data_IF_165714140301
#
_entry.id   IF_165714140301
#
_cell.length_a   1.000
_cell.length_b   1.000
_cell.length_c   1.000
_cell.angle_alpha   90.00
_cell.angle_beta   90.00
_cell.angle_gamma   90.00
#
_symmetry.space_group_name_H-M   'P 1'
#
loop_
_entity.id
_entity.type
_entity.pdbx_description
1 polymer ?
#
# COMPACT_ATOMS: atom_id res chain seq x y z
N UNK A 1 13.39 -23.60 -48.12
CA UNK A 1 12.94 -25.49 -48.01
C UNK A 1 11.76 -25.11 -47.21
N UNK A 2 10.74 -26.10 -47.53
CA UNK A 2 9.98 -26.84 -48.61
C UNK A 2 9.87 -27.74 -47.44
N UNK A 3 7.97 -27.88 -46.58
CA UNK A 3 7.53 -29.22 -47.05
C UNK A 3 5.99 -29.04 -45.86
N UNK A 4 5.42 -28.73 -46.13
CA UNK A 4 4.01 -29.15 -47.60
C UNK A 4 3.20 -30.81 -46.20
N UNK A 5 2.06 -30.97 -46.17
CA UNK A 5 0.69 -31.10 -46.44
C UNK A 5 0.92 -32.59 -45.55
N UNK A 6 -0.46 -32.62 -45.03
CA UNK A 6 -1.60 -33.67 -45.17
C UNK A 6 -3.06 -33.31 -44.60
N UNK A 7 -3.84 -32.84 -44.98
CA UNK A 7 -5.76 -33.04 -44.94
C UNK A 7 -6.04 -34.50 -45.05
N UNK A 8 -6.78 -34.91 -44.25
CA UNK A 8 -7.25 -36.03 -44.95
C UNK A 8 -9.10 -35.60 -44.32
N UNK A 9 -9.83 -35.12 -45.04
CA UNK A 9 -11.38 -35.66 -45.03
C UNK A 9 -11.51 -37.08 -44.76
N UNK A 10 -13.15 -37.19 -44.08
CA UNK A 10 -13.91 -38.39 -44.22
C UNK A 10 -15.23 -38.31 -43.95
N UNK A 11 -15.93 -38.35 -45.12
CA UNK A 11 -17.65 -38.07 -44.83
C UNK A 11 -18.16 -39.66 -44.93
N UNK A 12 -18.54 -40.25 -44.34
CA UNK A 12 -20.03 -40.72 -44.44
C UNK A 12 -20.91 -41.18 -44.06
N UNK A 13 -22.47 -40.30 -44.24
CA UNK A 13 -23.62 -41.15 -44.61
C UNK A 13 -24.52 -41.65 -43.46
N UNK A 14 -25.60 -40.86 -43.15
CA UNK A 14 -26.68 -41.40 -42.16
C UNK A 14 -26.99 -43.10 -42.96
N UNK A 15 -27.94 -44.19 -42.36
CA UNK A 15 -29.68 -43.81 -42.37
C UNK A 15 -30.74 -43.08 -41.34
N UNK A 16 -31.56 -42.79 -41.97
CA UNK A 16 -33.11 -42.83 -41.12
C UNK A 16 -33.53 -44.29 -40.86
N UNK A 17 -34.09 -44.31 -39.73
CA UNK A 17 -35.03 -45.26 -39.76
C UNK A 17 -36.67 -44.65 -38.98
N UNK A 18 -37.39 -44.47 -39.70
CA UNK A 18 -38.37 -44.17 -39.16
C UNK A 18 -39.41 -45.50 -38.76
N UNK A 19 -39.68 -45.57 -37.51
CA UNK A 19 -40.75 -45.95 -37.10
C UNK A 19 -42.18 -45.41 -36.24
N UNK A 20 -42.91 -45.89 -37.04
CA UNK A 20 -44.67 -45.60 -37.44
C UNK A 20 -45.49 -46.86 -36.21
N UNK A 21 -45.60 -46.19 -35.10
CA UNK A 21 -46.63 -47.46 -34.51
C UNK A 21 -47.85 -46.71 -33.97
N UNK A 22 -49.06 -46.49 -34.47
CA UNK A 22 -49.90 -46.56 -34.64
C UNK A 22 -51.14 -46.25 -32.88
N UNK A 23 -51.73 -45.86 -32.62
CA UNK A 23 -52.95 -45.14 -31.92
C UNK A 23 -54.16 -46.36 -31.33
N UNK A 24 -53.98 -46.96 -30.30
CA UNK A 24 -55.20 -46.97 -29.91
C UNK A 24 -55.90 -46.80 -28.40
N UNK A 25 -56.83 -45.79 -28.74
CA UNK A 25 -57.72 -45.10 -27.91
C UNK A 25 -58.21 -46.11 -26.48
N UNK A 26 -58.78 -45.91 -25.69
CA UNK A 26 -59.84 -46.66 -24.48
C UNK A 26 -59.69 -45.83 -23.66
N UNK A 27 -61.05 -45.49 -23.27
CA UNK A 27 -61.67 -44.55 -22.91
C UNK A 27 -61.97 -44.68 -21.57
N UNK A 28 -62.10 -43.76 -20.21
CA UNK A 28 -63.06 -43.53 -19.18
C UNK A 28 -62.74 -44.26 -17.89
N UNK A 29 -62.29 -43.68 -16.90
CA UNK A 29 -63.51 -43.22 -16.00
C UNK A 29 -63.12 -42.32 -14.56
N UNK A 30 -63.79 -41.32 -14.64
CA UNK A 30 -63.84 -40.54 -13.50
C UNK A 30 -63.53 -40.69 -11.81
N UNK A 31 -62.99 -40.56 -11.52
CA UNK A 31 -62.80 -40.73 -9.45
C UNK A 31 -62.26 -39.39 -9.40
N UNK A 32 -63.32 -38.88 -8.43
CA UNK A 32 -62.81 -37.37 -7.71
C UNK A 32 -61.73 -38.18 -6.71
N UNK A 33 -60.79 -37.18 -7.19
CA UNK A 33 -58.86 -37.14 -6.16
C UNK A 33 -59.38 -35.81 -6.60
N UNK A 34 -59.32 -35.17 -4.70
CA UNK A 34 -58.96 -33.89 -3.82
C UNK A 34 -57.12 -33.54 -4.87
N UNK A 35 -57.74 -32.58 -5.47
CA UNK A 35 -56.16 -31.63 -5.63
C UNK A 35 -55.69 -31.21 -3.83
N UNK A 36 -55.11 -31.79 -3.60
CA UNK A 36 -53.66 -31.35 -2.96
C UNK A 36 -53.25 -30.02 -3.12
N UNK A 37 -53.46 -29.26 -3.04
CA UNK A 37 -52.63 -27.85 -3.47
C UNK A 37 -51.31 -28.32 -3.16
N UNK A 38 -50.34 -28.34 -3.66
CA UNK A 38 -49.30 -28.52 -3.42
C UNK A 38 -48.74 -26.89 -2.85
N UNK A 39 -48.21 -27.05 -1.86
CA UNK A 39 -47.68 -25.59 -1.72
C UNK A 39 -47.02 -25.19 -2.62
N UNK A 40 -46.88 -23.71 -2.96
CA UNK A 40 -46.29 -23.50 -4.50
C UNK A 40 -44.97 -22.82 -3.64
N UNK A 41 -44.15 -23.56 -3.89
CA UNK A 41 -42.72 -23.44 -3.28
C UNK A 41 -42.44 -21.88 -4.00
N UNK A 42 -42.81 -20.88 -2.96
CA UNK A 42 -42.29 -19.67 -3.32
C UNK A 42 -40.81 -19.28 -3.71
N UNK A 43 -40.40 -19.42 -4.80
CA UNK A 43 -39.30 -19.11 -5.38
C UNK A 43 -38.35 -17.81 -4.89
N UNK A 44 -37.28 -17.72 -4.52
CA UNK A 44 -36.69 -16.11 -4.36
C UNK A 44 -36.89 -15.56 -5.37
N UNK A 45 -37.38 -14.37 -5.35
CA UNK A 45 -37.42 -13.48 -6.13
C UNK A 45 -36.01 -12.58 -6.32
N UNK A 46 -35.53 -12.28 -7.67
CA UNK A 46 -34.97 -11.50 -7.94
C UNK A 46 -35.01 -10.15 -8.72
N UNK A 47 -35.05 -8.96 -8.06
CA UNK A 47 -35.21 -7.78 -9.31
C UNK A 47 -34.58 -6.38 -9.47
N UNK A 48 -34.62 -5.49 -9.75
CA UNK A 48 -33.28 -4.73 -10.44
C UNK A 48 -31.76 -4.84 -11.03
N UNK A 49 -32.37 -5.83 -11.56
CA UNK A 49 -30.89 -6.54 -12.76
C UNK A 49 -30.01 -7.49 -11.33
N UNK A 50 -30.56 -7.85 -10.53
CA UNK A 50 -30.11 -8.72 -9.65
C UNK A 50 -29.68 -8.20 -8.19
N UNK A 51 -29.96 -6.61 -7.97
CA UNK A 51 -29.74 -5.77 -7.33
C UNK A 51 -30.26 -6.35 -5.45
N UNK A 52 -31.86 -6.54 -5.69
CA UNK A 52 -32.77 -7.04 -4.57
C UNK A 52 -32.95 -8.39 -5.18
N UNK A 53 -32.95 -8.86 -3.58
CA UNK A 53 -33.34 -10.51 -3.51
C UNK A 53 -34.10 -10.28 -2.60
N UNK A 54 -35.17 -11.42 -2.66
CA UNK A 54 -36.47 -11.29 -1.57
C UNK A 54 -36.27 -12.88 -1.41
N UNK A 55 -36.22 -13.23 -0.39
CA UNK A 55 -36.71 -14.52 0.64
C UNK A 55 -37.95 -14.95 0.89
N UNK A 56 -38.68 -16.08 0.14
CA UNK A 56 -39.59 -16.75 1.10
C UNK A 56 -39.52 -16.57 2.87
N UNK A 57 -40.09 -16.82 3.53
CA UNK A 57 -40.50 -16.57 4.77
C UNK A 57 -40.15 -17.74 5.22
N UNK A 58 -40.14 -18.93 4.71
CA UNK A 58 -39.79 -20.85 4.77
C UNK A 58 -38.79 -20.77 3.94
N UNK A 59 -37.86 -19.73 4.04
CA UNK A 59 -36.47 -20.53 2.49
C UNK A 59 -35.50 -20.94 3.64
N UNK A 60 -35.54 -22.32 2.99
CA UNK A 60 -33.95 -22.71 3.33
C UNK A 60 -32.32 -22.17 3.61
N UNK A 61 -32.49 -20.97 2.47
CA UNK A 61 -31.65 -20.43 2.30
C UNK A 61 -31.53 -19.48 3.65
N UNK A 62 -32.26 -19.07 4.12
CA UNK A 62 -32.27 -17.65 4.87
C UNK A 62 -31.47 -18.28 6.37
N UNK A 63 -31.03 -19.70 6.99
CA UNK A 63 -30.38 -20.08 7.71
C UNK A 63 -29.41 -19.91 7.76
N UNK A 64 -28.50 -20.01 6.42
CA UNK A 64 -27.35 -19.77 6.28
C UNK A 64 -26.87 -18.44 6.23
N UNK A 65 -27.98 -17.18 6.24
CA UNK A 65 -27.30 -16.16 6.50
C UNK A 65 -27.02 -15.22 7.63
N UNK A 66 -26.21 -14.82 8.07
CA UNK A 66 -25.97 -14.23 9.41
C UNK A 66 -25.80 -12.78 9.15
N UNK A 67 -26.63 -11.99 9.62
CA UNK A 67 -26.86 -10.46 10.02
C UNK A 67 -25.94 -10.11 10.71
N UNK A 68 -25.31 -9.05 10.71
CA UNK A 68 -25.22 -8.28 11.97
C UNK A 68 -25.14 -6.99 11.86
N UNK A 69 -25.16 -5.86 12.77
CA UNK A 69 -25.16 -4.43 12.44
C UNK A 69 -23.83 -3.85 11.97
N UNK A 70 -24.06 -2.71 11.04
CA UNK A 70 -22.55 -2.25 10.28
C UNK A 70 -22.34 -1.17 12.11
N UNK A 71 -21.30 -1.51 12.58
CA UNK A 71 -20.54 -0.54 13.84
C UNK A 71 -19.76 -0.22 13.17
N UNK A 72 -19.01 1.28 13.41
CA UNK A 72 -17.59 1.88 13.19
C UNK A 72 -16.59 1.38 14.53
N UNK A 73 -15.66 1.58 14.39
CA UNK A 73 -14.75 0.45 14.89
C UNK A 73 -13.01 1.35 14.45
N UNK A 74 -12.04 0.88 14.93
CA UNK A 74 -10.84 1.24 14.50
C UNK A 74 -9.85 -0.02 13.82
N UNK A 75 -9.57 0.23 12.57
CA UNK A 75 -8.77 -0.66 12.39
C UNK A 75 -7.65 -0.05 11.70
N UNK A 76 -6.45 -0.92 11.86
CA UNK A 76 -4.82 -0.26 11.58
C UNK A 76 -5.02 -0.71 9.89
N UNK A 77 -4.73 -0.14 8.98
CA UNK A 77 -4.19 -0.52 7.76
C UNK A 77 -2.61 -0.56 8.08
N UNK A 78 -2.37 -1.53 7.08
CA UNK A 78 -0.93 -2.18 7.03
C UNK A 78 -0.13 -1.75 5.81
N UNK A 79 0.57 -0.78 5.71
CA UNK A 79 1.53 -0.60 4.74
C UNK A 79 2.42 -0.76 4.63
N UNK A 80 3.12 -1.70 4.30
CA UNK A 80 4.18 -2.32 4.06
C UNK A 80 5.09 -2.30 3.16
N UNK A 81 6.44 -1.49 2.87
CA UNK A 81 7.26 -1.29 2.16
C UNK A 81 8.80 -2.26 2.61
N UNK A 82 9.26 -2.23 1.50
CA UNK A 82 10.95 -2.92 1.67
C UNK A 82 12.03 -1.94 2.23
N UNK A 83 12.78 -1.61 3.35
CA UNK A 83 13.58 -1.19 3.34
C UNK A 83 15.11 -1.96 3.64
N UNK A 84 15.41 -0.83 3.86
CA UNK A 84 17.25 -0.99 4.40
C UNK A 84 17.95 -0.09 5.30
N UNK A 85 18.79 -0.95 5.75
CA UNK A 85 19.55 0.16 6.81
C UNK A 85 20.21 0.78 5.53
N UNK A 86 19.93 1.99 5.63
CA UNK A 86 20.89 3.01 4.66
C UNK A 86 22.78 3.90 4.94
N UNK A 87 22.25 3.77 6.50
CA UNK A 87 23.47 4.68 7.29
C UNK A 87 22.99 3.93 8.86
N UNK A 88 24.60 4.01 9.18
CA UNK A 88 24.79 3.95 10.30
C UNK A 88 25.77 5.35 10.98
N UNK A 89 25.15 5.68 11.78
CA UNK A 89 25.78 7.35 12.72
C UNK A 89 26.54 6.70 13.71
N UNK A 90 27.78 6.94 13.92
CA UNK A 90 27.63 6.25 14.85
C UNK A 90 28.94 7.67 15.97
N UNK A 91 28.52 7.84 17.06
CA UNK A 91 29.36 9.03 18.22
C UNK A 91 31.01 8.55 18.20
N UNK A 92 32.17 8.91 17.83
CA UNK A 92 33.32 8.76 18.63
C UNK A 92 32.92 9.49 19.96
N UNK A 93 34.37 9.03 21.14
CA UNK A 93 34.41 9.36 22.54
C UNK A 93 34.90 10.94 22.13
N UNK A 94 35.23 11.40 21.06
CA UNK A 94 35.37 12.64 20.50
C UNK A 94 33.93 13.69 20.06
N UNK A 95 33.23 14.34 21.41
CA UNK A 95 31.60 14.96 21.26
C UNK A 95 31.86 15.50 19.51
N UNK A 96 32.62 15.94 19.42
CA UNK A 96 32.89 16.65 17.83
C UNK A 96 32.95 16.09 16.40
N UNK A 97 32.79 14.73 16.80
CA UNK A 97 33.26 13.68 15.49
C UNK A 97 32.04 12.87 15.60
N UNK A 98 31.57 12.90 14.37
CA UNK A 98 30.54 11.74 14.21
C UNK A 98 30.92 10.96 13.12
N UNK A 99 30.96 9.41 13.08
CA UNK A 99 31.36 8.61 12.13
C UNK A 99 29.93 8.17 11.06
N UNK A 100 30.21 8.28 9.77
CA UNK A 100 28.56 7.67 9.20
C UNK A 100 29.75 6.50 8.12
N UNK A 101 28.38 5.84 8.27
CA UNK A 101 28.85 4.93 7.40
C UNK A 101 27.71 4.53 6.72
N UNK A 102 27.61 4.45 5.12
CA UNK A 102 26.69 4.33 4.53
C UNK A 102 27.13 2.46 3.14
N UNK A 103 25.55 2.34 3.34
CA UNK A 103 25.53 0.46 2.66
C UNK A 103 26.10 0.99 1.16
N UNK A 104 26.48 2.35 0.69
CA UNK A 104 26.26 2.69 -0.76
C UNK A 104 27.81 3.32 -0.62
N UNK A 105 28.72 2.58 -1.60
CA UNK A 105 30.24 3.41 -1.66
C UNK A 105 30.21 5.11 -2.66
N UNK A 106 28.79 5.03 -3.23
CA UNK A 106 28.44 6.25 -4.10
C UNK A 106 28.42 7.36 -3.21
N UNK A 107 27.21 7.11 -2.10
CA UNK A 107 27.03 8.07 -0.79
C UNK A 107 27.89 8.26 -0.28
N UNK A 108 28.68 7.09 0.28
CA UNK A 108 30.09 7.18 0.76
C UNK A 108 31.09 8.71 0.02
N UNK A 109 31.17 8.35 -1.22
CA UNK A 109 32.69 9.37 -1.83
C UNK A 109 31.25 10.74 -1.98
N UNK A 110 30.28 10.88 -1.99
CA UNK A 110 29.53 11.97 -2.02
C UNK A 110 29.70 12.64 -1.19
N UNK A 111 29.19 12.15 -0.02
CA UNK A 111 29.37 12.50 2.09
C UNK A 111 31.07 13.53 1.78
N UNK A 112 31.57 12.71 1.61
CA UNK A 112 33.43 13.10 1.34
C UNK A 112 33.37 13.95 0.71
N UNK A 113 32.85 14.32 -0.50
CA UNK A 113 33.01 15.46 -1.04
C UNK A 113 31.83 16.73 -0.96
N UNK A 114 30.93 16.88 0.04
CA UNK A 114 30.01 17.55 0.65
C UNK A 114 31.23 17.89 1.89
N UNK A 115 31.82 17.19 2.65
CA UNK A 115 32.80 17.31 3.56
C UNK A 115 33.69 18.11 3.48
N UNK A 116 34.03 18.04 2.24
CA UNK A 116 35.52 18.52 1.78
C UNK A 116 35.28 20.07 0.81
N UNK A 117 33.99 20.24 0.30
CA UNK A 117 33.64 21.38 0.09
C UNK A 117 32.78 22.71 0.93
N UNK A 118 32.42 22.01 2.04
CA UNK A 118 31.47 22.49 3.37
C UNK A 118 33.06 23.33 4.03
N UNK A 119 34.46 22.18 4.09
CA UNK A 119 35.61 23.08 4.69
C UNK A 119 36.13 24.17 3.78
N UNK A 120 36.56 24.27 2.78
CA UNK A 120 36.60 24.82 1.78
C UNK A 120 35.38 26.43 1.71
N UNK A 121 34.47 26.21 2.03
CA UNK A 121 33.55 27.19 2.19
C UNK A 121 33.92 28.04 3.16
N UNK A 122 34.17 27.27 4.54
CA UNK A 122 33.94 27.98 5.47
C UNK A 122 35.73 28.77 5.72
N UNK A 123 36.63 28.15 5.21
CA UNK A 123 38.19 28.63 4.87
C UNK A 123 37.96 29.97 3.96
N UNK A 124 37.19 29.91 2.57
CA UNK A 124 36.65 31.26 1.62
C UNK A 124 35.95 32.42 2.70
N UNK A 125 35.23 31.74 3.11
CA UNK A 125 34.28 33.57 3.98
C UNK A 125 34.59 33.67 5.00
N UNK A 126 35.48 32.83 6.00
CA UNK A 126 36.78 33.47 6.74
C UNK A 126 37.27 34.51 6.22
N UNK A 127 38.43 33.98 5.07
CA UNK A 127 38.99 34.59 4.90
C UNK A 127 38.50 36.28 3.97
N UNK A 128 37.06 36.16 3.01
CA UNK A 128 36.36 37.25 2.84
C UNK A 128 36.04 38.16 3.89
N UNK A 129 35.97 37.75 5.10
CA UNK A 129 35.36 38.48 6.00
C UNK A 129 36.69 39.10 6.05
N UNK A 130 37.72 38.41 6.63
CA UNK A 130 39.10 39.37 6.65
C UNK A 130 39.67 40.15 6.20
N UNK A 131 39.97 39.52 4.39
CA UNK A 131 39.55 40.86 3.67
C UNK A 131 38.73 41.90 3.89
N UNK A 132 37.96 42.13 3.39
CA UNK A 132 36.83 42.95 3.88
C UNK A 132 36.77 43.79 5.07
N UNK A 133 37.49 43.36 6.18
CA UNK A 133 38.03 44.12 7.14
C UNK A 133 39.01 45.25 7.29
N UNK A 134 40.18 44.18 6.49
CA UNK A 134 41.40 44.93 5.92
C UNK A 134 40.58 45.81 4.41
N UNK A 135 40.18 45.90 3.47
CA UNK A 135 39.46 46.76 2.71
C UNK A 135 39.30 48.02 3.38
N UNK A 136 38.64 47.86 4.53
CA UNK A 136 37.73 48.61 5.19
C UNK A 136 38.86 50.02 5.74
N UNK A 137 39.65 49.43 6.30
CA UNK A 137 41.16 50.11 7.16
C UNK A 137 42.58 50.42 6.09
N UNK A 138 41.85 50.34 4.32
CA UNK A 138 42.71 50.35 3.19
C UNK A 138 43.66 49.40 3.42
N UNK A 139 44.01 48.70 3.87
CA UNK A 139 45.02 47.45 4.18
C UNK A 139 45.45 47.16 2.86
N UNK A 140 44.56 46.62 1.78
CA UNK A 140 44.35 45.84 0.75
C UNK A 140 43.68 46.26 -0.43
N UNK A 141 43.46 46.21 -1.08
CA UNK A 141 43.38 46.51 -3.09
C UNK A 141 41.77 45.78 -3.10
N UNK A 142 41.24 47.00 -3.98
CA UNK A 142 39.67 46.19 -4.42
C UNK A 142 39.95 44.73 -5.18
N UNK A 143 40.90 44.94 -5.76
CA UNK A 143 41.32 43.41 -6.64
C UNK A 143 41.05 42.64 -5.53
N UNK A 144 41.74 42.65 -4.81
CA UNK A 144 41.90 41.61 -3.42
C UNK A 144 40.84 41.02 -2.59
N UNK A 145 39.90 42.08 -2.78
CA UNK A 145 38.15 42.51 -2.33
C UNK A 145 37.70 41.51 -3.24
N UNK A 146 37.73 41.78 -4.41
CA UNK A 146 37.17 41.15 -5.47
C UNK A 146 37.43 39.23 -5.71
N UNK A 147 38.67 39.33 -5.71
CA UNK A 147 38.96 37.93 -5.67
C UNK A 147 38.38 37.02 -4.84
N UNK A 148 38.76 37.78 -3.42
CA UNK A 148 38.15 36.81 -2.15
C UNK A 148 36.21 36.42 -2.17
N UNK A 149 35.70 37.87 -2.61
CA UNK A 149 34.30 37.19 -3.10
C UNK A 149 33.97 36.07 -4.08
N UNK A 150 34.89 36.15 -5.07
CA UNK A 150 34.68 35.14 -6.22
C UNK A 150 34.96 33.87 -5.66
N UNK A 151 36.06 33.58 -4.86
CA UNK A 151 36.58 33.07 -3.83
C UNK A 151 35.28 32.29 -3.25
N UNK A 152 35.11 33.24 -2.63
CA UNK A 152 33.68 32.23 -1.88
C UNK A 152 32.58 32.33 -2.06
N UNK A 153 32.05 32.70 -3.08
CA UNK A 153 31.29 32.63 -4.56
C UNK A 153 31.34 31.04 -4.75
N UNK A 154 32.29 31.06 -5.56
CA UNK A 154 32.36 29.48 -5.99
C UNK A 154 32.08 28.70 -5.34
N UNK A 155 32.90 28.80 -4.22
CA UNK A 155 33.08 27.53 -2.55
C UNK A 155 31.76 27.37 -2.61
N UNK A 156 30.70 28.56 -2.21
CA UNK A 156 29.37 28.26 -1.53
C UNK A 156 28.44 27.65 -2.79
N UNK A 157 29.15 27.51 -3.99
CA UNK A 157 28.42 26.86 -5.96
C UNK A 157 28.56 25.82 -5.38
N UNK A 158 29.77 25.44 -5.40
CA UNK A 158 29.73 23.62 -4.90
C UNK A 158 29.69 23.52 -3.68
N UNK A 159 29.38 23.93 -2.36
CA UNK A 159 28.63 23.68 -1.77
C UNK A 159 27.15 22.98 -1.71
N UNK A 160 26.70 23.86 -2.17
CA UNK A 160 24.96 23.94 -2.93
C UNK A 160 24.86 22.75 -3.57
N UNK A 161 25.86 23.04 -4.92
CA UNK A 161 25.60 21.41 -5.51
C UNK A 161 25.69 20.24 -4.89
N UNK A 162 26.87 19.98 -3.43
CA UNK A 162 26.78 18.57 -3.45
C UNK A 162 25.55 18.06 -2.22
N UNK A 163 25.21 19.57 -1.35
CA UNK A 163 24.45 19.17 -0.52
C UNK A 163 22.96 18.57 -1.59
N UNK A 164 22.35 19.34 -2.41
CA UNK A 164 21.17 19.23 -3.31
C UNK A 164 21.36 17.89 -4.15
N UNK A 165 23.07 17.29 -4.15
CA UNK A 165 22.79 15.47 -4.74
C UNK A 165 22.44 14.76 -3.81
N UNK A 166 23.00 15.21 -2.39
CA UNK A 166 22.61 14.05 -0.86
C UNK A 166 21.22 14.44 -0.68
N UNK A 167 20.49 15.29 -0.81
CA UNK A 167 19.26 15.38 -0.46
C UNK A 167 17.84 15.07 -1.64
N UNK A 168 19.00 14.62 -3.23
CA UNK A 168 18.49 13.73 -3.78
C UNK A 168 17.97 12.34 -3.62
N UNK A 169 19.08 11.97 -2.95
CA UNK A 169 19.21 10.88 -2.22
C UNK A 169 18.39 10.12 -1.00
N UNK A 170 17.94 11.17 -0.82
CA UNK A 170 17.27 11.52 0.63
C UNK A 170 17.87 11.56 1.76
N UNK A 171 19.51 12.29 1.70
CA UNK A 171 19.90 12.39 2.91
C UNK A 171 20.42 14.26 2.64
N UNK A 172 19.94 14.68 4.31
CA UNK A 172 20.13 16.12 4.67
C UNK A 172 21.61 16.23 5.46
N UNK A 173 22.63 16.61 4.98
CA UNK A 173 23.68 16.93 5.69
C UNK A 173 23.34 17.72 7.10
N UNK A 174 22.74 18.36 7.63
CA UNK A 174 22.50 19.11 7.97
C UNK A 174 22.14 18.14 9.31
N UNK A 175 20.85 17.25 9.25
CA UNK A 175 20.54 16.36 9.63
C UNK A 175 21.21 15.83 10.08
N UNK A 176 22.47 14.71 9.26
CA UNK A 176 23.40 14.12 9.57
C UNK A 176 24.35 14.67 11.15
N UNK A 177 24.69 15.82 10.97
CA UNK A 177 25.49 16.76 11.69
C UNK A 177 24.74 16.82 12.67
N UNK A 178 23.41 17.09 12.96
CA UNK A 178 22.62 17.11 13.98
C UNK A 178 22.38 15.90 15.07
N UNK A 179 22.51 14.58 14.68
CA UNK A 179 22.42 13.34 15.15
C UNK A 179 22.92 13.30 16.71
N UNK A 180 21.93 13.18 17.49
CA UNK A 180 22.25 12.44 19.20
C UNK A 180 22.59 11.26 19.19
N UNK A 181 23.91 11.04 19.60
CA UNK A 181 23.48 8.99 19.86
C UNK A 181 23.49 8.56 18.43
N UNK A 182 24.04 7.19 18.66
CA UNK A 182 24.06 6.10 17.97
C UNK A 182 22.83 5.81 16.82
N UNK A 183 22.66 5.53 16.28
CA UNK A 183 21.60 5.70 15.26
C UNK A 183 21.63 5.37 13.97
N UNK A 184 21.00 4.94 13.51
CA UNK A 184 20.50 4.05 12.06
C UNK A 184 19.70 4.28 11.50
N UNK A 185 20.05 4.85 10.12
CA UNK A 185 18.81 5.24 9.05
C UNK A 185 18.05 4.22 8.01
N UNK A 186 17.22 3.95 8.32
CA UNK A 186 16.45 2.92 7.63
C UNK A 186 15.54 3.52 6.52
N UNK A 187 16.03 3.25 4.80
CA UNK A 187 15.46 3.86 3.67
C UNK A 187 14.64 2.81 3.34
N UNK A 188 13.43 3.18 3.06
CA UNK A 188 12.15 2.42 2.85
C UNK A 188 11.59 2.70 1.69
N UNK A 189 11.06 2.39 0.57
CA UNK A 189 10.69 2.71 -0.68
C UNK A 189 8.97 2.46 -0.72
N UNK A 190 8.48 3.67 -0.46
CA UNK A 190 7.28 3.19 -0.83
C UNK A 190 6.35 3.72 -1.54
N UNK A 191 5.31 3.29 -2.84
CA UNK A 191 4.61 3.29 -3.47
C UNK A 191 3.84 4.60 -3.32
N UNK A 192 3.87 5.21 -4.82
CA UNK A 192 3.55 7.03 -4.60
C UNK A 192 1.56 6.77 -3.95
N UNK A 193 1.30 5.76 -4.57
CA UNK A 193 -0.43 5.53 -3.79
C UNK A 193 -0.66 5.68 -2.70
N UNK A 194 0.64 5.10 -1.35
CA UNK A 194 0.19 4.58 -0.17
C UNK A 194 1.08 6.16 0.37
N UNK A 195 1.37 7.05 -0.30
CA UNK A 195 2.16 8.52 0.75
C UNK A 195 1.50 9.41 1.63
N UNK A 196 0.11 9.29 1.30
CA UNK A 196 -1.39 9.58 1.55
C UNK A 196 -1.23 9.50 3.61
N UNK A 197 -1.39 7.89 3.56
CA UNK A 197 -0.96 7.10 4.90
C UNK A 197 0.49 7.38 6.10
N UNK A 198 1.61 8.33 4.65
CA UNK A 198 2.52 8.36 5.97
C UNK A 198 3.40 9.90 6.21
N UNK A 199 3.09 10.24 7.54
CA UNK A 199 3.89 11.33 7.91
C UNK A 199 4.69 11.46 8.28
N UNK A 200 5.34 12.64 8.37
CA UNK A 200 7.03 12.76 8.95
C UNK A 200 6.86 13.15 10.40
N UNK A 201 7.18 12.75 11.17
CA UNK A 201 6.79 12.56 13.37
C UNK A 201 6.03 11.07 13.15
N UNK A 202 5.85 10.66 12.53
CA UNK A 202 4.85 9.26 12.59
C UNK A 202 5.88 8.12 13.25
N UNK A 203 5.36 7.16 13.63
CA UNK A 203 6.48 5.53 13.91
C UNK A 203 5.77 4.91 12.67
N UNK A 204 6.83 4.24 12.36
CA UNK A 204 7.00 2.95 11.86
C UNK A 204 7.35 1.43 12.85
N UNK A 205 6.57 0.44 11.94
CA UNK A 205 7.25 -1.11 12.89
C UNK A 205 8.45 -1.16 11.80
N UNK A 206 9.16 -1.64 12.05
CA UNK A 206 10.25 -2.20 11.66
C UNK A 206 10.88 -3.59 12.28
N UNK A 207 10.98 -4.99 10.84
CA UNK A 207 11.34 -6.03 11.15
C UNK A 207 12.62 -6.52 10.06
N UNK A 208 13.58 -6.67 10.61
CA UNK A 208 14.76 -6.90 10.02
C UNK A 208 14.77 -8.07 9.84
N UNK A 209 15.33 -8.71 8.53
CA UNK A 209 16.03 -10.04 8.48
C UNK A 209 16.61 -10.94 9.22
N UNK A 210 17.92 -10.22 9.99
CA UNK A 210 18.94 -10.79 10.75
C UNK A 210 17.61 -10.90 11.96
N UNK A 211 16.71 -10.10 12.58
CA UNK A 211 16.26 -10.28 13.87
C UNK A 211 14.57 -10.86 13.70
N UNK A 212 14.20 -11.82 12.70
CA UNK A 212 12.53 -12.26 12.55
C UNK A 212 11.45 -12.08 13.76
N UNK A 213 11.95 -12.02 14.76
CA UNK A 213 11.23 -12.52 15.59
C UNK A 213 10.82 -11.31 16.72
N UNK A 214 11.53 -9.97 16.64
CA UNK A 214 11.68 -8.64 16.74
C UNK A 214 11.24 -7.49 16.00
N UNK A 215 10.25 -6.84 16.86
CA UNK A 215 9.77 -5.81 15.99
C UNK A 215 10.23 -4.85 16.53
N UNK A 216 10.88 -4.02 16.00
CA UNK A 216 11.58 -2.19 16.34
C UNK A 216 10.58 -1.17 15.87
N UNK A 217 10.69 -0.49 16.87
CA UNK A 217 9.71 1.08 16.44
C UNK A 217 10.99 2.05 15.98
N UNK A 218 10.70 2.17 15.09
CA UNK A 218 11.69 3.36 14.11
C UNK A 218 10.42 4.56 13.99
N UNK A 219 11.14 6.10 13.93
CA UNK A 219 10.36 7.01 13.94
C UNK A 219 11.12 7.73 12.24
N UNK A 220 9.32 8.28 11.56
CA UNK A 220 9.85 8.28 10.43
C UNK A 220 10.66 10.12 10.58
N UNK A 221 11.64 10.69 9.98
CA UNK A 221 12.28 11.56 9.96
C UNK A 221 12.04 12.47 8.21
N UNK A 222 11.68 11.80 7.49
CA UNK A 222 11.73 12.29 6.49
C UNK A 222 10.97 11.94 4.97
N UNK A 223 10.17 11.84 4.57
CA UNK A 223 9.34 11.55 3.54
C UNK A 223 10.02 12.47 2.18
N UNK A 224 10.70 11.75 1.15
CA UNK A 224 11.05 12.26 0.27
C UNK A 224 10.57 13.36 -0.90
N UNK A 225 10.87 14.44 -1.59
CA UNK A 225 10.27 15.04 -2.05
C UNK A 225 10.28 15.16 -3.41
N UNK A 226 10.53 13.44 -4.01
CA UNK A 226 11.48 13.10 -5.15
C UNK A 226 10.98 11.38 -5.33
N UNK A 227 10.04 11.68 -6.72
CA UNK A 227 9.28 10.28 -7.04
C UNK A 227 10.16 9.81 -8.09
N UNK A 228 10.78 8.60 -7.68
CA UNK A 228 11.29 7.72 -8.77
C UNK A 228 10.57 7.83 -10.14
N UNK A 229 10.86 8.27 -11.17
CA UNK A 229 10.36 8.33 -12.58
C UNK A 229 9.96 6.52 -13.13
N UNK A 230 11.17 5.53 -12.90
CA UNK A 230 10.79 4.26 -13.14
C UNK A 230 10.44 3.72 -12.21
N UNK A 231 10.05 3.58 -10.91
CA UNK A 231 10.04 2.45 -9.63
C UNK A 231 8.41 3.53 -9.20
N UNK A 232 8.23 4.31 -9.34
CA UNK A 232 7.03 5.32 -9.03
C UNK A 232 6.89 5.36 -7.52
N UNK A 233 8.13 5.05 -7.17
CA UNK A 233 8.44 5.26 -5.47
C UNK A 233 9.04 6.33 -4.78
N UNK A 234 8.59 6.59 -3.45
CA UNK A 234 9.54 7.51 -2.39
C UNK A 234 10.36 6.85 -1.31
N UNK A 235 11.12 7.84 -1.37
CA UNK A 235 12.24 7.22 -0.39
C UNK A 235 11.78 8.01 0.87
N UNK A 236 11.36 6.85 1.63
CA UNK A 236 11.22 7.35 3.17
C UNK A 236 12.34 7.18 4.68
N UNK A 237 12.36 7.83 4.84
CA UNK A 237 13.83 7.87 5.75
C UNK A 237 12.91 7.20 7.19
N UNK A 238 13.79 6.21 7.63
CA UNK A 238 13.53 6.32 9.43
C UNK A 238 14.57 6.31 10.15
N UNK A 239 14.40 6.63 11.32
CA UNK A 239 15.64 6.55 12.27
C UNK A 239 15.28 5.54 13.33
N UNK A 240 16.16 4.81 13.89
CA UNK A 240 16.46 4.04 15.02
C UNK A 240 17.54 3.51 15.81
N UNK A 241 17.62 3.84 16.87
CA UNK A 241 18.56 3.64 18.19
C UNK A 241 19.33 2.56 17.96
N UNK A 242 20.72 2.70 17.92
CA UNK A 242 21.57 1.50 17.74
C UNK A 242 22.51 1.53 18.79
N UNK A 243 22.81 1.54 20.08
CA UNK A 243 23.59 1.58 20.97
C UNK A 243 23.94 0.42 21.12
N UNK A 244 23.83 -0.63 20.76
CA UNK A 244 24.89 -2.19 20.55
C UNK A 244 25.46 -1.70 19.16
N UNK A 245 24.97 -0.89 18.31
CA UNK A 245 26.06 -1.04 16.90
C UNK A 245 25.75 -2.63 16.35
N UNK A 246 24.48 -3.01 16.72
CA UNK A 246 23.76 -4.47 15.73
C UNK A 246 23.52 -4.08 14.52
N UNK A 247 22.73 -3.07 14.53
CA UNK A 247 22.59 -2.93 13.21
C UNK A 247 23.22 -2.38 12.00
N UNK A 248 23.68 -2.66 10.73
CA UNK A 248 24.84 -2.69 10.13
C UNK A 248 24.03 -1.95 8.95
N UNK A 249 25.07 -1.13 8.00
CA UNK A 249 24.23 -0.54 6.83
C UNK A 249 24.33 -1.98 6.05
N UNK A 250 23.19 -1.60 4.86
CA UNK A 250 23.38 -3.11 3.69
C UNK A 250 22.43 -3.95 4.77
N UNK A 251 21.97 -3.93 6.13
CA UNK A 251 20.29 -5.23 6.45
C UNK A 251 19.00 -4.92 5.54
N UNK A 252 18.66 -5.62 5.18
CA UNK A 252 17.43 -5.42 4.92
C UNK A 252 16.28 -5.65 5.57
N UNK A 253 15.51 -4.53 5.90
CA UNK A 253 14.21 -4.14 6.74
C UNK A 253 13.25 -4.44 5.86
N UNK A 254 11.92 -4.53 6.70
CA UNK A 254 10.50 -4.13 6.10
C UNK A 254 10.15 -3.58 7.36
N UNK A 255 9.64 -2.01 6.59
CA UNK A 255 9.32 -1.04 7.16
C UNK A 255 7.12 -1.05 7.12
N UNK A 256 6.61 -1.39 8.51
CA UNK A 256 5.15 -1.25 8.27
C UNK A 256 5.18 0.34 9.08
N UNK A 257 4.58 1.42 8.24
CA UNK A 257 3.93 2.20 8.63
C UNK A 257 2.28 2.48 9.14
N UNK A 258 1.99 1.38 9.20
CA UNK A 258 0.64 0.94 9.87
C UNK A 258 -0.30 2.00 10.06
N UNK A 259 -1.43 2.37 9.51
CA UNK A 259 -2.68 3.48 9.15
C UNK A 259 -3.53 3.48 10.40
N UNK A 260 -3.76 3.82 11.49
CA UNK A 260 -4.84 3.45 12.66
C UNK A 260 -6.12 4.42 11.51
N UNK A 261 -7.23 3.76 11.03
CA UNK A 261 -8.44 4.26 10.50
C UNK A 261 -9.68 4.25 11.61
N UNK A 262 -10.01 5.25 12.20
CA UNK A 262 -11.07 5.64 13.03
C UNK A 262 -12.40 5.79 12.76
N UNK A 263 -13.36 5.01 12.93
CA UNK A 263 -14.66 5.64 12.18
C UNK A 263 -15.37 4.73 10.88
N UNK A 264 -14.16 3.73 10.24
CA UNK A 264 -14.12 3.12 9.57
C UNK A 264 -15.39 1.73 9.56
N UNK A 265 -15.62 1.09 9.29
CA UNK A 265 -16.52 0.08 9.01
C UNK A 265 -15.45 -1.28 9.07
N UNK A 266 -15.59 -2.40 10.08
CA UNK A 266 -14.89 -3.27 9.71
C UNK A 266 -15.65 -4.87 9.84
N UNK A 267 -15.61 -4.90 8.73
CA UNK A 267 -16.61 -6.80 8.88
C UNK A 267 -15.89 -7.68 8.14
N UNK A 268 -16.19 -9.33 8.52
CA UNK A 268 -15.31 -10.48 8.43
C UNK A 268 -15.02 -10.50 6.78
N UNK A 269 -14.04 -11.04 6.20
CA UNK A 269 -13.75 -11.48 5.01
C UNK A 269 -14.83 -12.26 3.70
N UNK A 270 -15.90 -13.02 5.09
CA UNK A 270 -17.24 -13.33 4.35
C UNK A 270 -18.34 -13.00 4.24
N UNK A 271 -18.01 -11.64 4.26
CA UNK A 271 -19.18 -10.63 4.29
C UNK A 271 -19.26 -10.18 2.80
N UNK A 272 -18.16 -9.69 2.32
CA UNK A 272 -17.81 -9.31 0.89
C UNK A 272 -17.35 -10.26 -0.28
N UNK A 273 -17.90 -10.10 -1.07
CA UNK A 273 -17.35 -11.28 -2.65
C UNK A 273 -17.38 -9.97 -3.82
N UNK A 274 -16.34 -10.52 -4.43
CA UNK A 274 -16.10 -10.19 -5.82
C UNK A 274 -16.34 -10.55 -6.84
N UNK A 275 -17.07 -9.76 -7.67
CA UNK A 275 -17.38 -10.18 -8.96
C UNK A 275 -16.67 -9.26 -10.04
N UNK A 276 -15.82 -9.58 -11.35
CA UNK A 276 -15.09 -8.85 -12.19
C UNK A 276 -14.53 -7.69 -12.06
N UNK A 277 -13.76 -7.77 -10.83
CA UNK A 277 -12.62 -7.06 -10.08
C UNK A 277 -13.66 -6.05 -8.91
N UNK A 278 -14.97 -6.13 -8.91
CA UNK A 278 -15.68 -5.04 -8.36
C UNK A 278 -16.22 -5.80 -7.22
N UNK A 279 -16.35 -5.22 -6.10
CA UNK A 279 -16.54 -5.31 -4.30
C UNK A 279 -17.72 -5.28 -4.03
N UNK A 280 -18.93 -6.03 -3.56
CA UNK A 280 -19.83 -6.01 -2.92
C UNK A 280 -20.35 -6.56 -1.82
N UNK A 281 -20.90 -6.11 -1.24
CA UNK A 281 -21.67 -6.40 0.33
C UNK A 281 -23.23 -6.74 -0.20
N UNK A 282 -23.92 -7.30 1.27
CA UNK A 282 -25.55 -7.09 0.72
C UNK A 282 -25.89 -6.95 2.15
N UNK A 283 -27.03 -5.65 2.13
CA UNK A 283 -27.72 -5.14 3.24
C UNK A 283 -28.66 -5.85 3.34
N UNK A 284 -29.38 -6.22 4.54
CA UNK A 284 -30.91 -6.55 4.72
C UNK A 284 -31.05 -5.05 5.04
N UNK A 285 -32.40 -4.66 3.56
CA UNK A 285 -33.15 -3.51 3.99
C UNK A 285 -34.80 -3.78 4.68
N UNK A 286 -35.10 -5.09 4.39
CA UNK A 286 -36.29 -5.50 5.16
C UNK A 286 -36.14 -6.91 5.46
N UNK A 287 -37.01 -7.43 6.15
CA UNK A 287 -37.07 -9.17 6.93
C UNK A 287 -37.11 -9.82 5.13
N UNK A 288 -35.92 -10.68 5.09
CA UNK A 288 -35.93 -11.31 3.91
C UNK A 288 -35.27 -10.50 2.46
N UNK A 289 -35.04 -9.82 3.02
CA UNK A 289 -34.86 -8.66 1.63
C UNK A 289 -33.51 -7.92 1.34
N UNK A 290 -32.37 -8.50 0.56
CA UNK A 290 -31.05 -8.04 0.88
C UNK A 290 -30.98 -7.46 -0.53
N UNK A 291 -30.18 -6.13 -0.53
CA UNK A 291 -29.47 -5.64 -1.25
C UNK A 291 -28.21 -5.31 -1.55
N UNK A 292 -27.67 -5.48 -2.96
CA UNK A 292 -26.45 -6.08 -3.28
C UNK A 292 -25.93 -4.39 -3.35
N UNK A 293 -24.99 -4.23 -2.84
CA UNK A 293 -24.08 -2.85 -2.47
C UNK A 293 -23.13 -2.50 -3.03
N UNK A 294 -22.57 -1.90 -3.78
CA UNK A 294 -20.90 -1.74 -4.48
C UNK A 294 -20.19 -1.08 -3.33
N UNK A 295 -18.70 -1.82 -3.10
CA UNK A 295 -18.42 -1.39 -1.90
C UNK A 295 -16.87 -0.87 -2.39
N UNK A 296 -15.84 0.21 -1.77
CA UNK A 296 -14.75 -0.10 -1.54
C UNK A 296 -14.03 -0.04 -0.11
N UNK A 297 -13.19 -1.21 -0.25
CA UNK A 297 -12.77 -2.33 0.62
C UNK A 297 -11.20 -2.17 0.77
N UNK A 298 -10.60 -2.24 1.93
CA UNK A 298 -9.26 -2.91 2.23
C UNK A 298 -9.11 -3.69 2.90
N UNK A 299 -8.14 -4.50 3.34
CA UNK A 299 -7.61 -5.79 3.80
C UNK A 299 -7.16 -5.04 5.41
N UNK A 300 -7.53 -5.46 6.53
CA UNK A 300 -7.04 -4.81 8.30
C UNK A 300 -6.42 -5.84 8.05
N UNK A 301 -6.49 -7.27 8.18
CA UNK A 301 -5.90 -8.44 8.61
C UNK A 301 -5.88 -9.57 7.82
N UNK A 302 -5.61 -11.00 8.06
CA UNK A 302 -5.94 -11.73 7.63
C UNK A 302 -7.66 -12.51 7.48
N UNK A 303 -8.24 -11.59 8.23
CA UNK A 303 -9.37 -12.39 8.51
C UNK A 303 -10.31 -10.88 8.81
N UNK A 304 -10.28 -9.66 8.51
CA UNK A 304 -10.96 -8.06 8.70
C UNK A 304 -10.72 -7.18 7.60
N UNK A 305 -11.88 -7.10 6.98
CA UNK A 305 -12.09 -5.99 5.87
C UNK A 305 -12.07 -4.92 6.86
N UNK A 306 -12.24 -3.69 5.66
CA UNK A 306 -12.32 -2.34 6.43
C UNK A 306 -13.53 -1.51 5.04
N UNK A 307 -14.39 -1.38 5.16
CA UNK A 307 -15.23 -0.98 4.38
C UNK A 307 -15.00 1.04 4.58
N UNK A 308 -14.35 1.38 3.10
CA UNK A 308 -13.99 2.70 3.43
C UNK A 308 -15.48 3.73 2.49
N UNK A 309 -16.03 2.92 2.15
CA UNK A 309 -17.53 3.56 1.34
C UNK A 309 -18.39 2.21 0.67
N UNK A 310 -19.61 2.99 0.72
CA UNK A 310 -20.59 2.40 -0.04
C UNK A 310 -21.57 1.84 1.60
N UNK A 311 -21.36 1.77 2.77
CA UNK A 311 -22.03 1.79 3.73
C UNK A 311 -21.94 2.79 4.99
N UNK A 312 -23.62 2.34 5.20
CA UNK A 312 -23.86 3.87 6.27
C UNK A 312 -23.95 2.73 7.70
N UNK A 313 -23.98 3.62 8.68
CA UNK A 313 -23.88 3.27 10.39
C UNK A 313 -25.25 2.86 10.57
N UNK A 314 -25.52 1.77 11.50
CA UNK A 314 -26.44 0.93 11.67
C UNK A 314 -26.69 -0.03 10.65
N UNK A 315 -26.61 -0.20 9.25
CA UNK A 315 -27.08 -0.48 8.44
C UNK A 315 -27.03 -2.26 9.19
N UNK A 316 -27.86 -3.16 8.85
CA UNK A 316 -27.51 -4.45 8.78
C UNK A 316 -26.82 -5.30 7.78
N UNK A 317 -25.70 -5.77 7.75
CA UNK A 317 -24.82 -6.68 6.43
C UNK A 317 -24.93 -7.78 7.25
N UNK A 318 -24.69 -8.61 5.73
CA UNK A 318 -24.68 -10.00 6.07
C UNK A 318 -23.18 -9.75 6.10
N UNK A 319 -22.65 -11.38 7.37
CA UNK A 319 -21.76 -11.19 7.16
C UNK A 319 -21.24 -12.70 6.92
N UNK A 320 -21.97 -14.06 6.64
CA UNK A 320 -21.58 -14.89 6.38
C UNK A 320 -22.89 -15.22 5.56
N UNK A 321 -22.87 -16.40 4.74
CA UNK A 321 -23.40 -16.45 3.77
C UNK A 321 -23.27 -15.93 2.11
N UNK A 322 -23.18 -14.56 2.06
CA UNK A 322 -22.73 -13.72 1.27
C UNK A 322 -22.50 -14.58 -0.35
N UNK A 323 -21.90 -15.42 -0.06
CA UNK A 323 -21.96 -16.18 -1.35
C UNK A 323 -22.56 -16.99 -1.75
N UNK A 324 -23.64 -17.23 -1.40
CA UNK A 324 -25.14 -17.85 -1.77
C UNK A 324 -25.68 -16.30 -2.62
N UNK A 325 -25.83 -15.49 -2.02
CA UNK A 325 -26.79 -14.26 -2.49
C UNK A 325 -26.07 -13.67 -3.73
N UNK A 326 -24.54 -14.31 -3.43
CA UNK A 326 -24.10 -13.69 -5.18
C UNK A 326 -24.33 -14.23 -6.20
N UNK A 327 -24.73 -15.94 -5.84
CA UNK A 327 -24.91 -16.98 -6.71
C UNK A 327 -26.55 -16.77 -7.31
N UNK A 328 -27.37 -16.20 -6.62
CA UNK A 328 -28.76 -15.52 -6.77
C UNK A 328 -28.47 -14.49 -7.55
N UNK A 329 -27.72 -12.95 -7.19
CA UNK A 329 -27.62 -12.25 -8.04
C UNK A 329 -26.94 -11.74 -9.12
N UNK A 330 -26.22 -12.55 -9.28
CA UNK A 330 -25.63 -12.54 -10.66
C UNK A 330 -25.79 -13.54 -11.80
N UNK A 331 -26.91 -15.14 -11.06
CA UNK A 331 -27.59 -16.16 -11.71
C UNK A 331 -26.21 -17.01 -12.02
N UNK A 332 -25.19 -17.43 -11.19
CA UNK A 332 -25.08 -18.39 -11.75
C UNK A 332 -25.42 -20.13 -10.78
#
# INVERSE_FOLDING_TARGET
MLKLLKVISYNLLAPVIILIITVSSLSCTDTDGKQGAEPLSQKVSVSEGGEIITFPKDSPGLDELKVSQAEKGSATLSVIAPARIAASILHSKNPESSIVLFDSPDITSLYSQYRQSKANFDLTSKNLLRTKQMFDNLGVTGKDLNQAETDAATARASLEEMEGKLKVEGYNPEEIESVKGDMVWIMANVPEAQLNEISKGGTARITLASFPNKIFSGRIDAVGNIIDPNTREVKVRISLPNPDEKFLPGMFAQADFGNKLTGAFILPLTAVVTVEGIDYLFVQTAPNVYERRKVIMENSDASRLVILSGLNENEKVVTSGAILLKGISFGY
#
